data_IF_271539893290
#
_entry.id   IF_271539893290
#
_cell.length_a   1.000
_cell.length_b   1.000
_cell.length_c   1.000
_cell.angle_alpha   90.00
_cell.angle_beta   90.00
_cell.angle_gamma   90.00
#
_symmetry.space_group_name_H-M   'P 1'
#
loop_
_entity.id
_entity.type
_entity.pdbx_description
1 polymer ?
#
# COMPACT_ATOMS: atom_id res chain seq x y z
N UNK A 1 1.11 13.52 16.40
CA UNK A 1 1.81 12.92 14.81
C UNK A 1 3.38 12.15 15.49
N UNK A 2 3.56 12.70 16.68
CA UNK A 2 5.40 12.47 16.67
C UNK A 2 5.64 10.68 16.89
N UNK A 3 4.95 10.43 17.80
CA UNK A 3 4.93 8.86 17.36
C UNK A 3 4.79 8.33 16.52
N UNK A 4 4.05 8.60 15.47
CA UNK A 4 3.85 8.05 14.59
C UNK A 4 4.74 7.99 13.36
N UNK A 5 5.58 9.68 13.43
CA UNK A 5 6.75 9.40 12.45
C UNK A 5 8.11 8.94 12.82
N UNK A 6 8.35 9.15 14.23
CA UNK A 6 8.96 8.49 14.96
C UNK A 6 9.45 6.89 14.63
N UNK A 7 7.93 6.68 14.35
CA UNK A 7 7.86 5.05 14.33
C UNK A 7 8.45 5.21 12.68
N UNK A 8 8.15 5.91 11.41
CA UNK A 8 8.33 5.40 10.11
C UNK A 8 9.72 5.71 10.10
N UNK A 9 10.25 7.04 11.41
CA UNK A 9 11.79 6.62 10.81
C UNK A 9 12.71 5.45 11.41
N UNK A 10 11.99 5.07 12.49
CA UNK A 10 12.76 3.61 13.24
C UNK A 10 13.22 2.54 11.91
N UNK A 11 12.00 2.60 11.41
CA UNK A 11 11.81 1.59 10.25
C UNK A 11 12.50 1.72 9.09
N UNK A 12 12.80 3.02 8.81
CA UNK A 12 13.31 3.56 7.64
C UNK A 12 14.37 4.74 7.91
N UNK A 13 15.44 4.33 8.40
CA UNK A 13 16.72 5.09 8.38
C UNK A 13 17.02 6.03 7.89
N UNK A 14 17.51 5.88 6.24
CA UNK A 14 17.98 5.75 5.66
C UNK A 14 16.69 7.48 5.01
N UNK A 15 15.69 7.38 5.84
CA UNK A 15 14.24 9.21 5.89
C UNK A 15 15.12 10.06 6.13
N UNK A 16 16.30 9.93 7.04
CA UNK A 16 17.26 10.84 7.97
C UNK A 16 18.17 11.02 6.86
N UNK A 17 18.82 10.42 6.33
CA UNK A 17 20.14 10.79 5.10
C UNK A 17 19.18 11.68 3.99
N UNK A 18 17.98 11.45 3.36
CA UNK A 18 17.32 12.15 2.33
C UNK A 18 17.07 13.65 2.81
N UNK A 19 17.45 14.29 3.56
CA UNK A 19 17.85 15.69 3.97
C UNK A 19 16.27 16.54 3.90
N UNK A 20 15.78 16.22 2.93
CA UNK A 20 13.72 17.37 2.79
C UNK A 20 12.89 16.33 3.39
N UNK A 21 13.13 15.26 4.02
CA UNK A 21 12.08 14.50 4.84
C UNK A 21 12.24 14.74 6.36
N UNK A 22 13.69 15.22 6.91
CA UNK A 22 13.68 15.45 8.41
C UNK A 22 13.27 17.02 8.38
N UNK A 23 14.07 17.92 7.15
CA UNK A 23 13.69 19.17 7.59
C UNK A 23 12.31 19.83 7.44
N UNK A 24 11.61 18.37 6.96
CA UNK A 24 10.21 18.35 6.86
C UNK A 24 9.40 18.01 8.28
N UNK A 25 10.31 17.26 9.15
CA UNK A 25 10.03 16.35 9.93
C UNK A 25 9.86 17.34 11.14
N UNK A 26 10.93 18.61 11.41
CA UNK A 26 10.55 19.82 12.20
C UNK A 26 8.76 20.28 12.13
N UNK A 27 8.95 20.04 11.02
CA UNK A 27 7.06 21.17 10.20
C UNK A 27 6.34 20.08 10.98
N UNK A 28 6.44 18.65 10.68
CA UNK A 28 5.20 17.74 11.15
C UNK A 28 5.12 17.05 12.20
N UNK A 29 6.39 17.88 13.23
CA UNK A 29 5.96 17.39 14.76
C UNK A 29 6.07 19.21 15.43
N UNK A 30 6.10 19.84 14.47
CA UNK A 30 5.47 21.60 15.71
C UNK A 30 4.76 21.86 14.73
N UNK A 31 3.75 21.64 13.47
CA UNK A 31 2.93 22.26 12.70
C UNK A 31 1.54 22.14 13.11
N UNK A 32 0.59 22.65 12.69
CA UNK A 32 -0.93 22.30 12.71
C UNK A 32 -1.11 21.23 11.62
N UNK A 33 -1.99 20.45 11.20
CA UNK A 33 -2.45 19.52 10.37
C UNK A 33 -2.31 19.96 8.74
N UNK A 34 -2.40 21.16 8.19
CA UNK A 34 -2.70 21.95 7.29
C UNK A 34 -0.57 21.97 6.64
N UNK A 35 0.12 22.21 7.56
CA UNK A 35 1.65 22.24 7.13
C UNK A 35 2.26 21.21 7.38
N UNK A 36 1.35 19.82 7.36
CA UNK A 36 1.86 18.45 7.36
C UNK A 36 1.21 17.84 6.55
N UNK A 37 0.47 18.16 5.80
CA UNK A 37 0.01 17.71 4.02
C UNK A 37 0.35 17.51 3.15
N UNK A 38 0.96 18.67 2.76
CA UNK A 38 2.36 17.98 1.33
C UNK A 38 3.54 16.87 1.67
N UNK A 39 4.00 17.14 2.93
CA UNK A 39 4.71 16.68 3.10
C UNK A 39 4.20 15.12 3.66
N UNK A 40 3.33 14.96 4.41
CA UNK A 40 2.80 13.56 4.00
C UNK A 40 2.09 13.02 2.95
N UNK A 41 1.73 13.70 1.87
CA UNK A 41 1.54 13.66 0.54
C UNK A 41 2.15 12.99 -0.11
N UNK A 42 3.52 13.89 0.00
CA UNK A 42 4.66 13.38 -0.85
C UNK A 42 5.18 11.78 -0.19
N UNK A 43 5.28 11.52 0.53
CA UNK A 43 5.63 10.22 1.39
C UNK A 43 4.43 9.54 1.29
N UNK A 44 3.40 9.28 1.25
CA UNK A 44 2.16 8.27 0.92
C UNK A 44 2.57 8.10 -0.77
N UNK A 45 2.83 9.19 -1.13
CA UNK A 45 2.89 8.95 -2.89
C UNK A 45 3.93 7.97 -3.17
N UNK A 46 5.24 8.17 -2.26
CA UNK A 46 6.51 7.26 -2.89
C UNK A 46 6.37 6.01 -2.79
N UNK A 47 6.40 5.07 -3.84
CA UNK A 47 6.04 3.85 -3.94
C UNK A 47 7.08 2.59 -2.87
N UNK A 48 7.96 3.35 -2.57
CA UNK A 48 8.62 2.35 -1.57
C UNK A 48 8.11 2.73 0.02
N UNK A 49 7.31 3.69 0.32
CA UNK A 49 7.08 3.95 1.50
C UNK A 49 5.42 3.99 1.57
N UNK A 50 4.69 3.86 0.65
CA UNK A 50 3.09 4.00 1.00
C UNK A 50 3.14 3.50 2.28
N UNK A 51 3.09 1.91 1.94
CA UNK A 51 2.42 0.89 3.15
C UNK A 51 2.67 1.25 4.46
N UNK A 52 3.83 1.78 4.48
CA UNK A 52 4.91 1.96 6.00
C UNK A 52 3.55 3.47 6.44
N UNK A 53 4.12 4.26 5.70
CA UNK A 53 3.74 5.19 5.78
C UNK A 53 2.36 5.48 6.84
N UNK A 54 1.05 4.64 5.68
CA UNK A 54 -0.25 4.24 6.33
C UNK A 54 -0.92 3.63 7.29
N UNK A 55 0.21 2.71 7.15
CA UNK A 55 0.82 1.56 8.96
C UNK A 55 1.02 2.58 10.21
N UNK A 56 2.00 3.45 9.73
CA UNK A 56 2.27 4.19 11.08
C UNK A 56 1.00 5.32 11.41
N UNK A 57 0.98 5.90 10.18
CA UNK A 57 -0.16 6.91 10.56
C UNK A 57 -1.48 6.69 10.77
N UNK A 58 -1.87 4.98 10.78
CA UNK A 58 -3.36 5.07 10.63
C UNK A 58 -4.51 5.74 11.67
N UNK A 59 -3.86 6.32 12.45
CA UNK A 59 -4.65 6.88 13.94
C UNK A 59 -4.98 8.41 12.97
N UNK A 60 -4.59 8.48 12.24
CA UNK A 60 -4.60 10.10 11.38
C UNK A 60 -4.55 9.54 9.82
N UNK A 61 -4.84 8.51 9.33
CA UNK A 61 -5.02 8.43 8.18
C UNK A 61 -6.40 8.88 7.20
N UNK A 62 -7.35 8.69 8.32
CA UNK A 62 -8.84 9.12 7.12
C UNK A 62 -8.57 10.43 7.50
N UNK A 63 -8.62 10.50 8.28
CA UNK A 63 -8.86 12.68 8.05
C UNK A 63 -7.90 13.22 7.28
N UNK A 64 -6.85 12.64 6.98
CA UNK A 64 -5.44 13.15 6.00
C UNK A 64 -6.09 12.50 4.50
N UNK A 65 -6.22 11.10 4.70
CA UNK A 65 -6.94 10.89 2.99
C UNK A 65 -8.21 11.94 2.95
N UNK A 66 -9.19 11.63 3.65
CA UNK A 66 -10.61 12.93 3.06
C UNK A 66 -10.04 14.24 2.69
N UNK A 67 -9.01 15.37 3.56
CA UNK A 67 -8.62 16.15 2.94
C UNK A 67 -7.89 16.10 1.61
N UNK A 68 -7.01 15.48 1.47
CA UNK A 68 -6.15 14.98 0.04
C UNK A 68 -6.90 14.83 -0.91
N UNK A 69 -7.98 13.79 -0.98
CA UNK A 69 -9.00 13.68 -1.37
C UNK A 69 -9.89 14.52 -2.15
N UNK A 70 -10.42 15.69 -1.20
CA UNK A 70 -11.31 16.82 -1.41
C UNK A 70 -10.24 17.67 -1.94
N UNK A 71 -9.12 17.65 -1.78
CA UNK A 71 -8.22 19.03 -2.73
C UNK A 71 -7.99 18.76 -3.90
N UNK A 72 -8.27 16.76 -4.25
CA UNK A 72 -8.05 16.39 -5.63
C UNK A 72 -9.06 16.65 -6.42
N UNK A 73 -10.29 16.34 -6.00
CA UNK A 73 -11.49 16.21 -6.46
C UNK A 73 -12.00 17.87 -6.74
N UNK A 74 -11.20 18.95 -6.09
CA UNK A 74 -11.98 20.50 -6.01
C UNK A 74 -11.06 20.61 -7.42
N UNK A 75 -9.89 20.28 -7.34
CA UNK A 75 -9.06 20.66 -8.30
C UNK A 75 -9.00 20.35 -9.78
N UNK A 76 -9.66 18.90 -9.87
CA UNK A 76 -10.16 18.59 -11.10
C UNK A 76 -11.54 19.20 -11.34
N UNK A 77 -12.44 18.98 -10.88
CA UNK A 77 -13.76 20.03 -10.78
C UNK A 77 -13.35 21.38 -11.59
N UNK A 78 -12.39 21.96 -10.90
CA UNK A 78 -12.02 23.25 -11.23
C UNK A 78 -11.10 23.54 -13.00
N UNK A 79 -9.83 22.21 -12.92
CA UNK A 79 -9.91 22.03 -14.31
C UNK A 79 -10.93 21.74 -15.07
N UNK A 80 -11.73 20.61 -15.28
CA UNK A 80 -13.32 20.64 -16.15
C UNK A 80 -13.77 22.19 -16.26
N UNK A 81 -14.07 22.55 -15.69
CA UNK A 81 -14.83 24.16 -15.80
C UNK A 81 -13.82 24.96 -16.63
N UNK A 82 -12.45 24.87 -16.20
CA UNK A 82 -11.76 26.03 -16.87
C UNK A 82 -11.14 25.26 -18.64
N UNK A 83 -12.02 26.04 -19.33
CA UNK A 83 -12.04 25.28 -20.87
C UNK A 83 -10.18 25.61 -21.42
N UNK A 84 -9.19 25.54 -20.61
CA UNK A 84 -7.59 25.48 -20.47
C UNK A 84 -7.53 24.40 -21.33
N UNK A 85 -6.82 24.13 -22.59
CA UNK A 85 -6.37 23.32 -23.45
C UNK A 85 -5.46 22.14 -22.66
N UNK A 86 -4.52 22.59 -21.59
CA UNK A 86 -4.30 21.70 -20.59
C UNK A 86 -4.61 21.24 -19.15
N UNK A 87 -5.73 20.04 -19.42
CA UNK A 87 -6.34 19.66 -17.97
C UNK A 87 -5.21 18.71 -17.14
N UNK A 88 -4.86 19.35 -16.45
CA UNK A 88 -3.71 18.62 -15.84
C UNK A 88 -4.03 17.56 -14.73
N UNK A 89 -3.70 15.78 -16.05
CA UNK A 89 -3.89 14.91 -15.30
C UNK A 89 -3.85 14.79 -13.74
N UNK A 90 -5.06 14.28 -12.89
CA UNK A 90 -4.19 14.02 -11.42
C UNK A 90 -3.11 13.05 -11.50
N UNK A 91 -2.73 13.09 -10.15
CA UNK A 91 -1.39 12.73 -10.17
C UNK A 91 -1.76 10.80 -10.10
N UNK A 92 -0.89 9.91 -10.72
CA UNK A 92 -1.12 8.55 -11.21
C UNK A 92 -0.70 7.95 -9.55
N UNK A 93 0.59 8.42 -9.21
CA UNK A 93 0.92 8.25 -8.06
C UNK A 93 0.13 8.19 -6.35
N UNK A 94 -0.63 8.79 -6.62
CA UNK A 94 -1.74 9.16 -5.96
C UNK A 94 -2.97 8.27 -6.27
N UNK A 95 -3.08 7.77 -7.19
CA UNK A 95 -4.16 7.46 -7.20
C UNK A 95 -3.65 5.63 -7.10
N UNK A 96 -2.39 5.55 -7.15
CA UNK A 96 -1.80 4.12 -6.67
C UNK A 96 -1.83 4.39 -5.34
N UNK A 97 -1.48 5.46 -4.50
CA UNK A 97 -1.26 5.26 -3.56
C UNK A 97 -2.83 4.84 -2.36
N UNK A 98 -3.94 5.36 -3.11
CA UNK A 98 -5.34 5.59 -2.01
C UNK A 98 -5.24 3.59 -2.13
N UNK A 99 -5.58 3.12 -3.62
CA UNK A 99 -5.91 1.74 -3.43
C UNK A 99 -5.05 0.56 -2.90
N UNK A 100 -3.42 0.85 -2.88
CA UNK A 100 -2.71 0.18 -1.45
C UNK A 100 -3.17 0.42 -0.24
N UNK A 101 -3.98 1.92 0.10
CA UNK A 101 -4.03 2.40 1.59
C UNK A 101 -5.67 1.59 1.79
N UNK A 102 -6.35 1.40 0.56
CA UNK A 102 -7.37 0.89 0.93
C UNK A 102 -7.11 -0.66 1.50
N UNK A 103 -6.68 -1.37 0.82
CA UNK A 103 -6.02 -2.84 1.19
C UNK A 103 -5.72 -2.91 2.68
N UNK A 104 -4.69 -1.50 3.05
CA UNK A 104 -4.53 -1.76 4.60
C UNK A 104 -5.06 -0.86 5.70
N UNK A 105 -6.56 -0.75 4.76
CA UNK A 105 -7.71 0.29 6.08
C UNK A 105 -8.65 0.92 4.93
N UNK A 106 -9.47 -0.91 5.16
CA UNK A 106 -11.17 -1.15 4.31
C UNK A 106 -11.58 -0.01 4.64
N UNK A 107 -11.81 1.08 5.95
CA UNK A 107 -12.75 2.43 6.33
C UNK A 107 -12.49 3.45 5.50
N UNK A 108 -11.73 3.41 4.90
CA UNK A 108 -11.65 4.27 3.37
C UNK A 108 -12.15 4.15 2.12
N UNK A 109 -12.88 3.18 2.37
CA UNK A 109 -13.28 2.42 0.89
C UNK A 109 -14.20 3.91 0.27
N UNK A 110 -15.27 4.89 1.10
CA UNK A 110 -16.15 5.54 0.69
C UNK A 110 -15.21 6.51 0.07
N UNK A 111 -14.40 7.11 0.77
CA UNK A 111 -13.41 8.00 0.41
C UNK A 111 -12.74 7.96 -1.49
N UNK A 112 -12.11 6.86 -1.10
CA UNK A 112 -11.63 6.04 -2.46
C UNK A 112 -12.40 6.05 -3.43
N UNK A 113 -13.74 5.29 -3.30
CA UNK A 113 -14.95 5.52 -3.92
C UNK A 113 -15.23 6.64 -4.57
N UNK A 114 -15.42 7.56 -3.95
CA UNK A 114 -15.73 9.31 -4.04
C UNK A 114 -14.55 9.86 -5.02
N UNK A 115 -13.15 9.79 -4.63
CA UNK A 115 -12.25 9.92 -5.88
C UNK A 115 -12.19 9.60 -6.68
N UNK A 116 -12.98 8.24 -7.13
CA UNK A 116 -12.84 7.54 -8.29
C UNK A 116 -14.03 8.00 -9.28
N UNK A 117 -15.02 8.22 -8.62
CA UNK A 117 -16.10 9.29 -9.68
C UNK A 117 -15.59 10.53 -10.28
N UNK A 118 -15.05 10.90 -9.93
CA UNK A 118 -14.39 12.31 -10.39
C UNK A 118 -12.77 12.15 -10.86
N UNK A 119 -11.72 11.49 -10.60
CA UNK A 119 -10.66 10.98 -11.35
C UNK A 119 -10.16 9.79 -11.80
N UNK A 120 -9.71 9.61 -13.31
CA UNK A 120 -9.35 8.46 -13.81
C UNK A 120 -9.20 7.19 -12.66
N UNK A 121 -9.54 6.31 -13.28
CA UNK A 121 -8.69 4.84 -12.36
C UNK A 121 -7.11 4.70 -12.54
N UNK A 122 -6.61 4.04 -12.17
CA UNK A 122 -4.90 4.16 -12.85
C UNK A 122 -4.71 2.97 -14.08
N UNK A 123 -5.66 2.16 -14.23
CA UNK A 123 -5.60 1.67 -16.13
C UNK A 123 -5.61 2.79 -17.29
N UNK A 124 -6.22 3.97 -16.88
CA UNK A 124 -6.45 5.05 -18.08
C UNK A 124 -4.82 5.74 -18.46
N UNK A 125 -3.80 5.91 -17.31
CA UNK A 125 -2.64 6.13 -17.02
C UNK A 125 -1.84 5.53 -18.25
N UNK A 126 -2.01 3.84 -18.54
CA UNK A 126 -1.83 2.85 -19.23
C UNK A 126 -1.79 3.13 -20.69
N UNK A 127 -3.17 3.64 -20.65
CA UNK A 127 -3.93 3.39 -22.22
C UNK A 127 -3.11 5.30 -22.98
N UNK A 128 -3.10 5.98 -21.84
CA UNK A 128 -2.99 7.37 -22.58
C UNK A 128 -1.09 7.28 -23.26
N UNK A 129 -1.62 7.20 -24.23
CA UNK A 129 -0.79 7.89 -25.22
C UNK A 129 0.76 8.59 -24.58
N UNK A 130 2.14 7.67 -24.24
CA UNK A 130 3.15 8.18 -23.66
C UNK A 130 3.59 9.64 -24.18
N UNK A 131 3.63 10.88 -23.71
CA UNK A 131 3.36 11.81 -24.35
C UNK A 131 5.13 12.38 -24.26
N UNK A 132 5.61 11.09 -24.49
CA UNK A 132 7.19 11.12 -24.99
C UNK A 132 7.78 10.81 -25.61
N UNK A 133 6.98 10.15 -27.02
CA UNK A 133 8.01 9.85 -28.57
C UNK A 133 7.90 10.55 -29.23
N UNK A 134 6.50 12.16 -29.21
CA UNK A 134 6.51 12.95 -30.33
C UNK A 134 6.16 14.41 -30.06
N UNK A 135 6.83 15.49 -29.89
CA UNK A 135 6.79 16.22 -29.59
C UNK A 135 6.79 17.55 -28.84
N UNK A 136 8.26 17.52 -27.86
CA UNK A 136 8.79 18.37 -27.96
C UNK A 136 9.47 19.18 -28.83
N UNK A 137 8.87 20.32 -29.17
CA UNK A 137 9.81 21.31 -29.91
C UNK A 137 11.34 21.47 -29.55
N UNK A 138 11.82 21.25 -30.24
CA UNK A 138 13.75 21.56 -30.37
C UNK A 138 13.43 23.39 -30.37
N UNK A 139 13.71 23.84 -29.26
CA UNK A 139 13.61 25.41 -28.96
C UNK A 139 14.10 26.24 -28.01
N UNK A 140 15.82 25.83 -28.11
CA UNK A 140 16.24 27.32 -27.43
C UNK A 140 17.15 26.78 -26.56
N UNK A 141 18.55 25.72 -26.60
CA UNK A 141 19.40 26.13 -26.22
C UNK A 141 20.14 27.32 -25.11
N UNK A 142 19.77 26.93 -23.86
CA UNK A 142 20.85 28.03 -23.31
C UNK A 142 21.08 27.27 -21.55
N UNK A 143 22.27 27.03 -21.11
CA UNK A 143 23.06 27.58 -19.96
C UNK A 143 22.04 26.49 -18.59
N UNK A 144 22.32 25.43 -18.45
CA UNK A 144 23.42 25.66 -16.92
C UNK A 144 23.33 23.83 -17.15
N UNK A 145 24.56 22.93 -17.27
CA UNK A 145 25.24 22.28 -16.83
C UNK A 145 25.70 22.34 -15.13
N UNK A 146 24.58 22.37 -14.04
CA UNK A 146 25.24 21.97 -12.45
C UNK A 146 23.63 21.83 -11.86
N UNK A 147 23.19 20.47 -11.76
CA UNK A 147 22.18 20.28 -10.99
C UNK A 147 22.24 18.41 -11.49
N UNK A 148 22.99 18.02 -12.15
CA UNK A 148 22.72 16.57 -12.49
C UNK A 148 22.51 15.54 -11.19
N UNK A 149 22.19 16.19 -10.21
CA UNK A 149 21.53 14.99 -8.95
C UNK A 149 21.26 15.20 -7.94
N UNK A 150 19.75 16.23 -8.11
CA UNK A 150 19.22 16.38 -7.28
C UNK A 150 17.94 15.79 -8.02
N UNK A 151 16.65 14.77 -7.43
CA UNK A 151 15.55 14.59 -7.45
C UNK A 151 15.25 13.30 -8.98
N UNK A 152 15.72 12.22 -8.67
CA UNK A 152 15.16 11.11 -9.52
C UNK A 152 13.70 10.78 -8.98
N UNK A 153 12.69 12.10 -9.13
CA UNK A 153 11.50 11.54 -9.23
C UNK A 153 11.01 10.35 -9.64
N UNK A 154 10.63 9.26 -8.39
CA UNK A 154 10.72 8.26 -8.90
C UNK A 154 9.04 7.85 -9.12
N UNK A 155 9.33 7.82 -10.63
CA UNK A 155 7.91 7.91 -11.58
C UNK A 155 7.25 5.92 -10.57
N UNK A 156 5.67 6.44 -10.35
CA UNK A 156 5.21 5.02 -10.43
C UNK A 156 5.45 3.89 -11.59
N UNK A 157 5.87 3.24 -11.57
CA UNK A 157 5.89 2.21 -12.76
C UNK A 157 4.61 1.37 -13.76
N UNK A 158 4.89 1.16 -14.48
CA UNK A 158 3.53 0.61 -15.10
C UNK A 158 2.75 -0.70 -14.53
N UNK A 159 3.83 -1.32 -13.99
CA UNK A 159 3.38 -2.45 -13.35
C UNK A 159 2.78 -2.10 -11.97
N UNK A 160 3.06 -1.00 -10.92
CA UNK A 160 2.23 -0.45 -9.87
C UNK A 160 1.01 -0.44 -10.44
N UNK A 161 0.79 0.65 -11.48
CA UNK A 161 -0.29 0.86 -12.27
C UNK A 161 -1.19 -0.30 -12.69
N UNK A 162 -0.89 -1.25 -12.93
CA UNK A 162 -1.32 -1.96 -13.60
C UNK A 162 -2.44 -3.29 -12.45
N UNK A 163 -1.36 -3.24 -11.34
CA UNK A 163 -1.63 -4.02 -10.21
C UNK A 163 -2.68 -3.16 -9.51
N UNK A 164 -2.62 -1.64 -9.11
CA UNK A 164 -3.73 -1.01 -8.59
C UNK A 164 -4.91 -1.63 -8.90
N UNK A 165 -5.01 -1.04 -10.14
CA UNK A 165 -6.22 -1.31 -11.05
C UNK A 165 -7.16 -2.29 -11.15
N UNK A 166 -6.43 -3.59 -10.74
CA UNK A 166 -6.96 -5.05 -10.32
C UNK A 166 -7.15 -4.74 -8.81
N UNK A 167 -6.29 -4.24 -7.66
CA UNK A 167 -6.64 -4.43 -6.81
C UNK A 167 -8.40 -3.22 -6.46
N UNK A 168 -8.29 -2.45 -7.03
CA UNK A 168 -8.98 -1.29 -7.00
C UNK A 168 -10.45 -2.52 -7.30
N UNK A 169 -10.66 -2.90 -8.21
CA UNK A 169 -11.72 -4.04 -8.93
C UNK A 169 -12.20 -4.73 -8.23
N UNK A 170 -10.88 -5.60 -7.16
CA UNK A 170 -11.37 -6.31 -6.08
C UNK A 170 -11.72 -5.84 -5.04
N UNK A 171 -11.39 -4.82 -4.89
CA UNK A 171 -11.53 -4.25 -3.30
C UNK A 171 -13.35 -3.21 -3.40
N UNK A 172 -13.56 -2.91 -4.66
CA UNK A 172 -14.59 -1.71 -4.58
C UNK A 172 -15.37 -1.97 -5.60
N UNK A 173 -16.98 -2.88 -5.46
CA UNK A 173 -17.13 -3.47 -6.60
C UNK A 173 -18.24 -2.38 -7.39
N UNK A 174 -18.15 -0.97 -6.79
CA UNK A 174 -18.53 0.22 -7.35
C UNK A 174 -17.77 0.87 -8.57
N UNK A 175 -16.71 0.42 -8.58
CA UNK A 175 -15.77 0.19 -9.52
C UNK A 175 -15.38 -0.27 -11.19
N UNK A 176 -16.40 -1.34 -10.47
CA UNK A 176 -16.69 -2.18 -11.71
C UNK A 176 -17.21 -1.68 -12.84
N UNK A 177 -18.74 -0.82 -12.10
CA UNK A 177 -19.31 -0.41 -13.27
C UNK A 177 -19.01 0.94 -13.72
N UNK A 178 -18.09 1.53 -12.90
CA UNK A 178 -17.19 3.50 -13.13
C UNK A 178 -16.10 3.30 -14.15
N UNK A 179 -15.60 2.08 -14.47
CA UNK A 179 -14.44 1.63 -15.23
C UNK A 179 -14.92 0.94 -16.28
N UNK A 180 -15.67 0.38 -16.62
CA UNK A 180 -16.12 -1.08 -17.11
C UNK A 180 -14.95 -1.55 -17.80
N UNK A 181 -15.13 -2.52 -18.60
CA UNK A 181 -14.84 -3.54 -19.33
C UNK A 181 -13.76 -3.09 -20.32
N UNK A 182 -14.21 -2.08 -21.38
CA UNK A 182 -13.76 -1.87 -22.40
C UNK A 182 -11.93 -1.38 -22.35
N UNK A 183 -11.54 -0.13 -21.27
CA UNK A 183 -10.22 0.06 -21.51
C UNK A 183 -9.08 -0.83 -21.02
N UNK A 184 -9.73 -2.52 -20.68
CA UNK A 184 -9.09 -3.65 -20.16
C UNK A 184 -9.25 -4.35 -21.63
N UNK A 185 -10.08 -4.61 -22.51
CA UNK A 185 -9.81 -5.06 -23.71
C UNK A 185 -8.78 -4.00 -24.50
N UNK A 186 -8.37 -2.90 -24.61
CA UNK A 186 -7.31 -2.42 -24.83
C UNK A 186 -6.06 -2.60 -24.47
N UNK A 187 -5.79 -3.07 -23.30
CA UNK A 187 -4.67 -3.12 -22.91
C UNK A 187 -3.98 -4.99 -22.65
N UNK A 188 -5.18 -5.54 -23.24
CA UNK A 188 -4.63 -7.01 -24.06
C UNK A 188 -3.54 -7.14 -24.59
N UNK A 189 -3.97 -5.88 -25.41
CA UNK A 189 -2.40 -5.65 -26.51
C UNK A 189 -1.42 -5.02 -26.23
N UNK A 190 -1.26 -4.57 -25.14
CA UNK A 190 0.09 -4.05 -24.38
C UNK A 190 1.28 -5.25 -24.80
N UNK A 191 2.46 -4.55 -25.26
CA UNK A 191 3.88 -5.26 -24.76
C UNK A 191 4.18 -5.84 -23.43
N UNK A 192 3.91 -5.37 -22.32
CA UNK A 192 4.37 -6.25 -21.04
C UNK A 192 3.13 -6.98 -20.96
N UNK A 193 3.67 -7.79 -20.38
CA UNK A 193 3.42 -9.65 -19.78
C UNK A 193 2.10 -9.33 -18.52
N UNK A 194 2.95 -8.71 -17.41
CA UNK A 194 2.09 -8.56 -16.78
C UNK A 194 0.48 -7.35 -16.75
N UNK A 195 1.06 -6.61 -17.68
CA UNK A 195 -0.58 -5.54 -17.63
C UNK A 195 -1.48 -6.58 -18.48
N UNK A 196 -0.94 -7.42 -19.64
CA UNK A 196 -2.12 -8.25 -20.45
C UNK A 196 -2.20 -9.18 -19.26
N UNK A 197 -1.62 -10.21 -18.34
CA UNK A 197 -2.50 -10.47 -17.52
C UNK A 197 -2.96 -10.02 -16.03
N UNK A 198 -2.94 -9.06 -15.75
CA UNK A 198 -3.63 -7.85 -14.95
C UNK A 198 -5.11 -7.66 -15.98
N UNK A 199 -4.90 -7.21 -17.36
CA UNK A 199 -6.19 -6.87 -17.89
C UNK A 199 -7.15 -8.10 -17.81
N UNK A 200 -6.61 -9.51 -18.23
CA UNK A 200 -7.25 -10.89 -18.37
C UNK A 200 -8.04 -11.23 -16.79
N UNK A 201 -7.46 -10.47 -15.92
CA UNK A 201 -7.98 -10.58 -14.37
C UNK A 201 -9.12 -9.75 -13.74
N UNK A 202 -8.96 -8.54 -14.55
CA UNK A 202 -9.28 -7.17 -14.60
C UNK A 202 -11.24 -7.95 -15.11
N UNK A 203 -10.87 -7.99 -16.79
CA UNK A 203 -11.97 -8.79 -17.65
C UNK A 203 -13.11 -9.60 -16.81
N UNK A 204 -11.77 -10.17 -16.46
CA UNK A 204 -12.86 -12.06 -15.48
C UNK A 204 -13.60 -11.54 -14.20
N UNK A 205 -13.43 -10.12 -13.78
CA UNK A 205 -14.13 -9.69 -13.18
C UNK A 205 -15.01 -9.07 -13.30
N UNK A 206 -14.62 -7.85 -14.34
CA UNK A 206 -15.74 -7.09 -15.28
C UNK A 206 -16.62 -7.73 -16.01
N UNK A 207 -16.86 -9.08 -16.73
CA UNK A 207 -17.54 -10.00 -17.06
C UNK A 207 -17.80 -11.15 -16.53
N UNK A 208 -17.85 -11.37 -15.32
CA UNK A 208 -18.15 -12.58 -14.33
C UNK A 208 -17.70 -13.73 -15.23
N UNK A 209 -16.63 -13.96 -15.69
CA UNK A 209 -15.87 -15.16 -16.85
C UNK A 209 -15.67 -15.97 -15.33
N UNK A 210 -15.87 -17.44 -15.90
CA UNK A 210 -15.47 -18.36 -14.85
C UNK A 210 -14.30 -18.88 -15.72
N UNK A 211 -13.50 -19.52 -14.38
CA UNK A 211 -12.16 -19.97 -14.48
C UNK A 211 -11.58 -20.43 -15.78
N UNK A 212 -12.79 -21.51 -16.12
CA UNK A 212 -12.17 -22.11 -17.57
C UNK A 212 -12.26 -20.96 -18.71
N UNK A 213 -12.99 -19.66 -18.82
CA UNK A 213 -12.90 -18.79 -19.66
C UNK A 213 -12.05 -17.92 -19.16
N UNK A 214 -11.36 -17.88 -18.04
CA UNK A 214 -10.03 -16.87 -17.93
C UNK A 214 -8.85 -17.87 -17.91
N UNK A 215 -9.02 -18.60 -18.09
CA UNK A 215 -7.94 -20.42 -18.27
C UNK A 215 -7.64 -19.98 -19.86
N UNK A 216 -8.30 -20.02 -20.79
CA UNK A 216 -9.27 -19.68 -21.92
C UNK A 216 -8.03 -18.75 -22.72
N UNK A 217 -8.49 -17.23 -22.17
CA UNK A 217 -8.49 -16.37 -22.49
C UNK A 217 -6.52 -15.79 -22.18
N UNK A 218 -6.11 -16.22 -20.40
CA UNK A 218 -4.80 -16.68 -20.65
C UNK A 218 -4.16 -17.57 -21.54
N UNK A 219 -4.33 -18.33 -22.04
CA UNK A 219 -3.80 -19.18 -23.29
C UNK A 219 -3.33 -18.34 -24.32
N UNK A 220 -4.59 -17.59 -25.09
CA UNK A 220 -4.38 -16.55 -26.14
C UNK A 220 -3.34 -15.53 -26.24
N UNK A 221 -3.20 -15.10 -24.91
CA UNK A 221 -2.26 -13.55 -24.85
C UNK A 221 -1.37 -14.07 -24.09
N UNK A 222 -0.72 -14.70 -23.30
CA UNK A 222 0.03 -15.13 -22.70
C UNK A 222 0.80 -16.78 -22.46
N UNK A 223 2.05 -17.13 -22.68
CA UNK A 223 2.81 -18.25 -22.15
C UNK A 223 2.30 -18.63 -20.86
N UNK A 224 2.80 -19.93 -20.59
CA UNK A 224 2.41 -20.57 -19.53
C UNK A 224 3.45 -19.96 -18.41
N UNK A 225 4.53 -19.44 -18.80
CA UNK A 225 5.63 -18.96 -18.10
C UNK A 225 4.88 -17.48 -17.60
N UNK A 226 4.92 -16.53 -18.58
CA UNK A 226 4.62 -15.61 -18.27
C UNK A 226 3.15 -15.27 -17.16
N UNK A 227 2.40 -16.45 -17.18
CA UNK A 227 1.17 -16.52 -16.78
C UNK A 227 2.05 -16.88 -14.82
N UNK A 228 2.57 -17.89 -14.93
CA UNK A 228 2.97 -18.07 -13.45
C UNK A 228 3.87 -17.20 -13.20
N UNK A 229 4.84 -16.23 -13.68
CA UNK A 229 5.70 -15.27 -13.43
C UNK A 229 4.90 -13.90 -12.81
N UNK A 230 4.10 -13.73 -13.68
CA UNK A 230 3.10 -12.22 -13.16
C UNK A 230 2.14 -13.09 -12.07
N UNK A 231 1.59 -14.12 -11.89
CA UNK A 231 0.96 -14.83 -11.02
C UNK A 231 2.12 -14.62 -9.99
N UNK A 232 2.94 -14.79 -9.60
CA UNK A 232 4.25 -14.84 -8.44
C UNK A 232 4.54 -13.53 -8.21
N UNK A 233 4.31 -12.42 -8.98
CA UNK A 233 4.49 -11.36 -8.76
C UNK A 233 3.42 -10.62 -8.17
N UNK A 234 2.25 -10.70 -8.71
CA UNK A 234 1.09 -10.41 -7.81
C UNK A 234 0.87 -10.86 -6.39
N UNK A 235 1.23 -12.29 -6.02
CA UNK A 235 0.62 -12.76 -5.02
C UNK A 235 2.51 -11.91 -3.93
N UNK A 236 3.30 -12.40 -4.78
CA UNK A 236 4.26 -11.36 -3.65
C UNK A 236 3.90 -9.51 -3.28
N UNK A 237 3.29 -8.73 -4.23
CA UNK A 237 2.42 -7.54 -3.97
C UNK A 237 1.63 -7.54 -3.03
N UNK A 238 0.79 -8.71 -2.95
CA UNK A 238 -0.35 -8.80 -1.76
C UNK A 238 0.10 -9.42 -0.53
N UNK A 239 1.07 -10.11 -0.42
CA UNK A 239 1.85 -10.95 0.47
C UNK A 239 2.72 -9.67 1.51
N UNK A 240 3.21 -8.98 0.60
CA UNK A 240 3.75 -7.43 1.25
C UNK A 240 2.65 -6.52 1.88
N UNK A 241 1.32 -6.26 1.44
CA UNK A 241 0.78 -5.52 2.11
C UNK A 241 -0.38 -6.73 2.95
N UNK A 242 -0.03 -7.87 2.92
CA UNK A 242 -0.53 -8.57 3.91
C UNK A 242 0.58 -8.53 5.42
N UNK A 243 1.81 -9.04 5.40
CA UNK A 243 2.43 -8.50 6.31
C UNK A 243 2.78 -7.18 6.89
N UNK A 244 2.19 -5.86 5.61
CA UNK A 244 2.07 -4.47 6.40
C UNK A 244 0.92 -4.49 7.08
N UNK A 245 -0.18 -5.38 7.49
CA UNK A 245 -1.24 -4.92 7.61
C UNK A 245 -1.62 -6.21 9.20
N UNK A 246 -0.58 -7.41 9.10
CA UNK A 246 -0.51 -8.46 10.11
C UNK A 246 0.23 -7.56 11.20
N UNK A 247 1.25 -6.28 10.69
CA UNK A 247 1.79 -6.18 11.81
C UNK A 247 1.33 -4.41 12.41
N UNK A 248 0.24 -4.49 11.99
CA UNK A 248 -0.67 -3.32 12.67
C UNK A 248 -1.00 -4.11 14.15
N UNK A 249 -1.31 -5.08 14.13
CA UNK A 249 -1.80 -6.00 15.26
C UNK A 249 -0.36 -6.54 16.50
N UNK A 250 0.92 -6.14 15.79
CA UNK A 250 1.68 -6.47 16.54
C UNK A 250 1.64 -5.61 17.72
N UNK A 251 2.41 -5.91 18.70
CA UNK A 251 2.54 -4.93 20.19
C UNK A 251 4.02 -4.56 19.52
N UNK A 252 3.57 -2.59 19.58
CA UNK A 252 5.44 -2.03 19.26
C UNK A 252 6.24 -2.96 20.72
N UNK A 253 7.48 -3.12 19.86
CA UNK A 253 8.15 -3.55 21.09
C UNK A 253 8.51 -2.39 21.76
N UNK A 254 8.16 -2.35 22.80
CA UNK A 254 8.01 -1.27 24.05
C UNK A 254 9.75 -1.77 24.33
N UNK A 255 10.69 -0.37 23.87
CA UNK A 255 11.67 0.08 24.06
C UNK A 255 11.94 -1.20 25.51
N UNK A 256 12.49 -1.77 25.97
CA UNK A 256 12.61 -2.64 27.21
C UNK A 256 13.43 -1.50 28.23
N UNK A 257 12.35 -1.02 29.15
CA UNK A 257 12.55 0.03 30.16
C UNK A 257 13.55 -0.54 30.56
N UNK A 258 15.04 0.22 30.65
CA UNK A 258 16.22 -0.38 31.15
C UNK A 258 15.75 -1.07 32.13
N UNK A 259 15.66 -2.10 32.45
CA UNK A 259 15.94 -3.14 33.94
C UNK A 259 16.75 -2.23 35.11
N UNK A 260 15.83 -1.63 35.91
CA UNK A 260 16.29 -1.22 36.88
C UNK A 260 18.02 -2.07 37.07
N UNK A 261 18.56 -2.08 37.46
CA UNK A 261 20.23 -2.48 37.61
C UNK A 261 19.78 -3.31 38.72
N UNK A 262 19.31 -4.82 39.17
CA UNK A 262 19.78 -4.89 40.27
C UNK A 262 21.05 -5.28 41.20
N UNK A 263 21.24 -3.64 41.54
CA UNK A 263 22.35 -3.67 43.02
C UNK A 263 22.23 -4.70 43.57
N UNK A 264 23.09 -6.14 43.41
CA UNK A 264 23.58 -7.04 44.31
C UNK A 264 23.46 -6.22 45.54
N UNK A 265 22.66 -6.88 46.56
CA UNK A 265 22.95 -6.25 47.56
C UNK A 265 24.56 -7.19 48.37
N UNK A 266 25.01 -6.08 49.31
CA UNK A 266 26.05 -6.13 49.69
C UNK A 266 25.97 -7.26 50.78
N UNK A 267 25.77 -8.05 51.66
CA UNK A 267 26.25 -9.17 51.88
C UNK A 267 27.01 -8.45 53.51
N UNK A 268 25.83 -8.29 54.34
CA UNK A 268 25.75 -7.46 55.92
C UNK A 268 25.39 -8.43 56.21
N UNK A 269 25.70 -9.15 57.38
CA UNK A 269 25.39 -9.81 58.94
C UNK A 269 24.93 -8.73 59.59
N UNK A 270 23.30 -8.90 60.02
CA UNK A 270 22.97 -8.79 61.43
C UNK A 270 21.58 -9.60 61.65
N UNK A 271 21.91 -9.92 63.01
CA UNK A 271 20.71 -10.68 63.54
C UNK A 271 19.31 -9.97 64.06
N UNK A 272 18.52 -10.23 64.31
CA UNK A 272 17.29 -9.89 64.97
C UNK A 272 16.11 -10.69 64.36
N UNK A 273 16.18 -11.41 65.59
CA UNK A 273 14.87 -12.61 65.80
C UNK A 273 13.29 -11.85 65.94
N UNK A 274 12.08 -12.06 65.20
CA UNK A 274 10.54 -11.91 65.71
C UNK A 274 9.84 -12.20 64.42
N UNK A 275 9.23 -13.60 65.09
CA UNK A 275 8.08 -13.95 64.53
C UNK A 275 6.80 -13.36 64.30
N UNK A 276 6.04 -13.14 63.61
CA UNK A 276 4.65 -13.56 63.97
C UNK A 276 3.41 -14.19 62.57
N UNK A 277 3.11 -15.05 62.73
CA UNK A 277 2.37 -15.41 61.63
C UNK A 277 1.17 -14.78 60.30
N UNK A 278 0.72 -15.03 59.23
CA UNK A 278 0.07 -14.94 58.69
C UNK A 278 -0.35 -15.80 57.31
N UNK A 279 -0.71 -16.80 58.48
CA UNK A 279 -1.69 -17.70 56.88
C UNK A 279 -2.98 -17.09 56.57
N UNK A 280 -2.95 -17.25 55.00
CA UNK A 280 -3.93 -17.14 53.98
C UNK A 280 -3.70 -17.89 52.44
N UNK A 281 -4.82 -18.88 52.76
CA UNK A 281 -4.43 -19.92 52.29
C UNK A 281 -6.73 -19.96 51.40
N UNK A 282 -6.56 -19.67 50.27
CA UNK A 282 -7.34 -19.94 49.23
C UNK A 282 -7.64 -19.73 47.46
N UNK A 283 -7.01 -20.90 46.76
CA UNK A 283 -8.13 -21.54 46.23
C UNK A 283 -8.34 -20.92 44.99
N UNK A 284 -8.06 -21.90 43.83
CA UNK A 284 -8.70 -22.14 42.30
C UNK A 284 -9.24 -21.47 41.60
N UNK A 285 -9.20 -20.67 40.49
CA UNK A 285 -9.94 -21.43 39.19
C UNK A 285 -8.74 -21.43 38.18
N UNK A 286 -8.87 -22.77 37.38
CA UNK A 286 -8.76 -23.20 36.15
C UNK A 286 -9.21 -22.48 35.13
N UNK A 287 -9.13 -21.69 34.17
CA UNK A 287 -9.80 -21.41 33.10
C UNK A 287 -8.54 -22.10 32.17
N UNK A 288 -9.35 -22.81 30.98
CA UNK A 288 -8.11 -23.84 30.02
C UNK A 288 -7.90 -22.55 28.78
N UNK A 289 -7.01 -23.28 28.32
CA UNK A 289 -6.89 -22.78 26.88
C UNK A 289 -7.81 -22.62 26.08
N UNK A 290 -8.01 -21.53 25.14
CA UNK A 290 -9.16 -21.46 24.23
C UNK A 290 -8.15 -22.02 22.77
N UNK A 291 -8.82 -22.99 22.40
CA UNK A 291 -7.75 -23.90 21.57
C UNK A 291 -8.29 -23.03 19.68
N UNK A 292 -7.35 -22.41 19.28
CA UNK A 292 -7.22 -21.32 18.62
C UNK A 292 -7.85 -22.87 16.59
N UNK A 293 -8.29 -22.92 16.37
CA UNK A 293 -8.45 -23.42 15.27
C UNK A 293 -7.21 -23.26 14.13
N UNK A 294 -6.53 -24.45 13.83
CA UNK A 294 -5.39 -24.65 13.00
C UNK A 294 -6.13 -24.13 11.46
N UNK A 295 -5.09 -22.81 11.46
CA UNK A 295 -5.37 -22.08 10.21
C UNK A 295 -5.10 -23.11 8.64
N UNK A 296 -6.49 -22.89 8.14
CA UNK A 296 -6.64 -23.26 7.09
C UNK A 296 -5.75 -22.95 5.86
N UNK A 297 -4.86 -24.25 5.46
CA UNK A 297 -4.07 -24.58 4.60
C UNK A 297 -4.64 -24.00 3.25
N UNK A 298 -4.30 -23.16 2.02
CA UNK A 298 -4.74 -22.91 0.83
C UNK A 298 -5.11 -24.42 -0.02
N UNK A 299 -6.38 -24.32 -0.47
CA UNK A 299 -6.48 -25.86 -1.38
C UNK A 299 -6.06 -26.34 -2.64
N UNK A 300 -5.33 -24.68 -3.03
CA UNK A 300 -4.27 -24.56 -4.48
C UNK A 300 -3.36 -26.44 -4.45
N UNK A 301 -2.82 -26.34 -3.70
CA UNK A 301 -1.95 -27.59 -3.48
C UNK A 301 -2.32 -28.92 -3.76
N UNK A 302 -3.57 -29.07 -3.32
CA UNK A 302 -4.50 -30.81 -3.10
C UNK A 302 -4.70 -30.86 -4.83
N UNK A 303 -5.47 -29.73 -5.28
CA UNK A 303 -5.77 -30.02 -6.75
C UNK A 303 -5.06 -30.02 -7.66
N UNK A 304 -3.55 -30.05 -7.61
CA UNK A 304 -2.56 -30.04 -8.50
C UNK A 304 -1.87 -31.25 -8.58
N UNK A 305 -2.21 -31.98 -7.17
CA UNK A 305 -1.98 -33.56 -7.38
C UNK A 305 -2.50 -34.63 -7.51
N UNK A 306 -3.87 -34.36 -7.36
CA UNK A 306 -4.85 -34.62 -7.79
C UNK A 306 -5.46 -34.76 -9.66
N UNK A 307 -4.96 -34.03 -10.70
CA UNK A 307 -4.52 -33.81 -11.74
C UNK A 307 -3.48 -34.74 -12.08
N UNK A 308 -2.59 -34.71 -11.78
CA UNK A 308 -1.19 -35.31 -12.19
C UNK A 308 -1.41 -36.83 -11.83
N UNK A 309 -2.50 -37.53 -10.85
CA UNK A 309 -2.88 -38.72 -10.88
C UNK A 309 -3.82 -39.15 -11.83
N UNK A 310 -4.76 -38.26 -12.50
CA UNK A 310 -5.88 -38.98 -13.50
C UNK A 310 -4.91 -38.80 -14.86
N UNK A 311 -3.58 -38.53 -15.19
CA UNK A 311 -3.17 -38.74 -16.54
C UNK A 311 -1.84 -39.56 -16.26
N UNK A 312 -1.84 -40.43 -15.13
CA UNK A 312 -1.23 -41.62 -15.48
C UNK A 312 -2.39 -42.99 -15.41
#
# INVERSE_FOLDING_TARGET
>A
MESCVQALVVRHPELKERGGILENHEQLLQGNLHEALPVLKALLCHPGYTMQVGSCFRPCLLPFISVLVEQHVQNQKQSKNAAVAGSIMPSKDFAVALLKLLELAPHISSIVAHYFEHCPGPHSYLLAPSMTAAGQPEGLESQHHRNKQQHQHQHVDALDLAFASLLGLQLLPELRKAWGAGPYLDLLLNENEAIRWVAIQALGIQLDLSDSAKTQLCSQYLTVEQQVTTQARWQSHRAAAALESARMWLPRPTQASPSPRLTAPASNNRQGAGEVGGRAKRRRKHSAPEQLPPAAAPPLLLEQQQQQQQQQ
#
